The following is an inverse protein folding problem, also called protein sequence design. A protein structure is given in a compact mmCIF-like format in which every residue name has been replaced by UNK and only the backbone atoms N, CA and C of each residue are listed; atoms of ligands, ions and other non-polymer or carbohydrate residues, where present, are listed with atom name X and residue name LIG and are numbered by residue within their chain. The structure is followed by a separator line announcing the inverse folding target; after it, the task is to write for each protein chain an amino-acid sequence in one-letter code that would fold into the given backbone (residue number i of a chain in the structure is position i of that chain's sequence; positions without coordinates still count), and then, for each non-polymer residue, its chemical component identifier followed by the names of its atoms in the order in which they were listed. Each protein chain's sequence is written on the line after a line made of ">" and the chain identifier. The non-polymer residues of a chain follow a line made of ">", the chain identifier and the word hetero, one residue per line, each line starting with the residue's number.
data_IF_873230389792
#
_entry.id   IF_873230389792
#
_cell.length_a   1.000
_cell.length_b   1.000
_cell.length_c   1.000
_cell.angle_alpha   90.00
_cell.angle_beta   90.00
_cell.angle_gamma   90.00
#
_symmetry.space_group_name_H-M   'P 1'
#
loop_
_entity.id
_entity.type
_entity.pdbx_description
1 polymer ?
#
# COMPACT_ATOMS: atom_id res chain seq x y z
N UNK A 1 -4.60 -8.55 40.61
CA UNK A 1 -4.24 -6.78 40.68
C UNK A 1 -4.09 -5.99 39.68
N UNK A 2 -3.20 -6.49 38.77
CA UNK A 2 -2.34 -6.51 37.52
C UNK A 2 -3.10 -5.92 36.30
N UNK A 3 -4.23 -6.96 36.03
CA UNK A 3 -5.11 -6.19 35.58
C UNK A 3 -6.17 -4.66 35.43
N UNK A 4 -6.09 -4.78 36.69
CA UNK A 4 -7.32 -3.11 36.94
C UNK A 4 -6.23 -2.65 36.53
N UNK A 5 -4.76 -2.65 36.80
CA UNK A 5 -3.83 -1.77 36.60
C UNK A 5 -3.45 -0.92 34.83
N UNK A 6 -3.67 -2.45 34.02
CA UNK A 6 -3.10 -2.56 33.10
C UNK A 6 -4.80 -1.97 31.76
N UNK A 7 -5.52 -2.14 32.27
CA UNK A 7 -7.40 -1.35 31.77
C UNK A 7 -6.88 0.00 31.96
N UNK A 8 -6.92 0.49 32.79
CA UNK A 8 -6.41 1.87 33.19
C UNK A 8 -5.38 2.05 32.09
N UNK A 9 -4.39 1.58 32.23
CA UNK A 9 -3.34 2.28 31.76
C UNK A 9 -3.64 1.94 30.01
N UNK A 10 -4.48 1.19 29.28
CA UNK A 10 -4.99 1.12 27.91
C UNK A 10 -5.93 2.32 27.90
N UNK A 11 -6.63 2.90 28.44
CA UNK A 11 -7.95 3.45 28.63
C UNK A 11 -7.38 4.92 28.55
N UNK A 12 -6.10 5.11 29.19
CA UNK A 12 -5.33 6.10 29.34
C UNK A 12 -4.32 6.48 28.38
N UNK A 13 -3.75 5.31 27.19
CA UNK A 13 -3.09 5.20 26.11
C UNK A 13 -3.96 5.65 25.11
N UNK A 14 -5.47 5.20 25.09
CA UNK A 14 -6.06 5.88 24.11
C UNK A 14 -7.13 6.80 23.90
N UNK A 15 -6.82 7.49 25.04
CA UNK A 15 -7.39 8.88 25.73
C UNK A 15 -6.54 9.57 25.07
N UNK A 16 -4.65 9.40 25.33
CA UNK A 16 -3.95 10.30 24.59
C UNK A 16 -3.90 10.09 23.56
N UNK A 17 -4.18 8.86 22.19
CA UNK A 17 -4.36 8.60 21.10
C UNK A 17 -4.37 9.66 19.92
N UNK A 18 -5.23 10.47 20.32
CA UNK A 18 -5.98 11.54 19.39
C UNK A 18 -5.04 12.69 19.52
N UNK A 19 -4.31 12.76 20.51
CA UNK A 19 -3.84 14.37 20.85
C UNK A 19 -2.74 14.39 20.10
N UNK A 20 -1.86 12.53 20.16
CA UNK A 20 -0.32 12.28 19.67
C UNK A 20 -0.78 12.15 17.61
N UNK A 21 -2.12 12.19 17.33
CA UNK A 21 -2.69 11.92 15.90
C UNK A 21 -2.63 13.73 15.55
N UNK A 22 -3.14 14.65 15.95
CA UNK A 22 -2.94 16.08 15.98
C UNK A 22 -1.59 16.50 15.58
N UNK A 23 -0.74 15.85 16.39
CA UNK A 23 0.46 16.06 16.31
C UNK A 23 1.43 16.30 15.04
N UNK A 24 1.18 14.36 14.81
CA UNK A 24 1.09 13.87 13.44
C UNK A 24 0.51 14.44 12.23
N UNK A 25 -0.37 15.17 12.60
CA UNK A 25 -1.23 15.65 11.04
C UNK A 25 -0.61 16.99 10.89
N UNK A 26 0.11 18.06 11.87
CA UNK A 26 0.48 19.00 11.76
C UNK A 26 1.98 19.18 11.07
N UNK A 27 2.83 18.18 11.17
CA UNK A 27 4.16 17.94 10.90
C UNK A 27 3.96 17.28 9.57
N UNK A 28 3.18 16.45 9.32
CA UNK A 28 3.08 15.34 7.89
C UNK A 28 2.41 16.48 6.71
N UNK A 29 1.34 17.23 7.65
CA UNK A 29 0.24 17.83 6.72
C UNK A 29 -1.06 16.91 6.00
N UNK A 30 -1.37 15.48 7.06
CA UNK A 30 -1.75 14.63 6.46
C UNK A 30 -2.79 14.36 7.64
N UNK A 31 -3.78 15.42 7.12
CA UNK A 31 -5.41 14.82 7.81
C UNK A 31 -6.15 13.85 7.13
N UNK A 32 -6.25 12.58 8.04
CA UNK A 32 -6.88 11.62 7.09
C UNK A 32 -7.76 11.12 7.96
N UNK A 33 -9.12 10.57 7.85
CA UNK A 33 -9.67 9.71 7.95
C UNK A 33 -9.95 8.43 7.23
N UNK A 34 -8.46 7.91 7.15
CA UNK A 34 -8.19 7.24 5.64
C UNK A 34 -8.56 6.57 5.35
N UNK A 35 -9.21 5.17 5.74
CA UNK A 35 -9.49 4.22 5.82
C UNK A 35 -11.19 4.16 5.90
N UNK A 36 -12.11 4.56 5.10
CA UNK A 36 -13.32 4.40 4.99
C UNK A 36 -13.44 2.69 4.86
N UNK A 37 -14.63 2.31 5.13
CA UNK A 37 -15.16 0.79 5.53
C UNK A 37 -14.41 0.21 4.00
N UNK A 38 -14.11 1.15 2.49
CA UNK A 38 -14.43 0.41 1.47
C UNK A 38 -12.81 0.04 0.90
N UNK A 39 -12.20 0.87 1.74
CA UNK A 39 -10.38 0.68 1.31
C UNK A 39 -10.04 -0.41 2.07
N UNK A 40 -9.78 -1.35 1.05
CA UNK A 40 -9.08 -2.59 1.95
C UNK A 40 -7.46 -2.19 2.02
N UNK A 41 -6.79 -1.58 0.94
CA UNK A 41 -5.40 -1.91 1.44
C UNK A 41 -5.17 -0.12 0.83
N UNK A 42 -3.34 0.33 1.24
CA UNK A 42 -3.06 1.27 0.79
C UNK A 42 -1.76 0.94 0.00
N UNK A 43 -1.67 1.97 -0.87
CA UNK A 43 -0.39 1.68 -1.83
C UNK A 43 0.41 3.27 -1.31
N UNK A 44 1.59 3.18 -1.09
CA UNK A 44 2.01 4.34 -0.62
C UNK A 44 3.60 4.30 -1.88
N UNK A 45 3.66 5.50 -2.79
CA UNK A 45 4.74 5.80 -3.33
C UNK A 45 5.13 7.29 -3.06
N UNK A 46 5.97 8.03 -3.49
CA UNK A 46 6.78 8.89 -3.04
C UNK A 46 6.35 10.32 -2.99
N UNK A 47 5.14 10.59 -4.32
CA UNK A 47 4.25 11.61 -4.87
C UNK A 47 3.07 11.13 -4.78
N UNK A 48 2.76 9.90 -4.95
CA UNK A 48 1.06 9.43 -5.34
C UNK A 48 0.81 8.30 -3.96
N UNK A 49 -0.28 8.38 -3.59
CA UNK A 49 -1.14 7.42 -3.04
C UNK A 49 -2.13 6.78 -3.51
N UNK A 50 -2.87 5.39 -3.50
CA UNK A 50 -3.22 4.93 -3.71
C UNK A 50 -4.44 3.72 -3.09
N UNK A 51 -5.47 4.13 -3.00
CA UNK A 51 -6.49 3.35 -2.13
C UNK A 51 -6.85 2.80 -2.92
N UNK A 52 -6.64 1.19 -2.33
CA UNK A 52 -7.35 -0.35 -3.00
C UNK A 52 -8.91 -0.45 -3.02
N UNK A 53 -9.95 -0.07 -3.53
CA UNK A 53 -11.39 -0.41 -3.13
C UNK A 53 -12.04 -1.56 -3.84
N UNK A 54 -11.07 -2.34 -4.58
CA UNK A 54 -11.01 -3.19 -5.49
C UNK A 54 -10.37 -4.56 -5.06
N UNK A 55 -10.85 -5.69 -4.97
CA UNK A 55 -10.04 -6.93 -4.16
C UNK A 55 -9.15 -7.50 -5.28
N UNK A 56 -9.39 -6.74 -6.66
CA UNK A 56 -7.97 -7.27 -7.40
C UNK A 56 -7.72 -5.54 -8.54
N UNK A 57 -6.21 -5.33 -8.33
CA UNK A 57 -6.05 -3.80 -8.99
C UNK A 57 -4.75 -4.32 -9.95
N UNK A 58 -5.17 -3.99 -10.63
CA UNK A 58 -3.74 -3.83 -11.73
C UNK A 58 -2.81 -2.75 -11.72
N UNK A 59 -1.49 -2.79 -11.81
CA UNK A 59 -0.27 -1.91 -11.59
C UNK A 59 0.31 -1.75 -12.80
N UNK A 60 0.89 -0.42 -12.93
CA UNK A 60 2.22 -0.48 -14.54
C UNK A 60 2.01 1.05 -14.48
N UNK A 61 2.54 1.30 -15.96
CA UNK A 61 2.22 2.78 -16.95
C UNK A 61 1.24 2.89 -17.34
N UNK A 62 0.89 3.86 -17.28
CA UNK A 62 -0.69 4.14 -18.18
C UNK A 62 -0.35 4.32 -18.96
N UNK A 63 -1.29 3.92 -20.46
CA UNK A 63 -1.32 4.50 -22.03
C UNK A 63 -2.72 4.48 -22.34
N UNK A 64 -2.54 5.43 -23.93
CA UNK A 64 -4.32 5.14 -24.24
C UNK A 64 -4.68 3.23 -24.32
N UNK A 65 -3.73 2.80 -24.55
CA UNK A 65 -4.54 1.15 -25.35
C UNK A 65 -4.19 0.67 -23.90
N UNK A 66 -3.43 1.14 -22.76
CA UNK A 66 -3.94 -0.06 -21.69
C UNK A 66 -3.96 0.72 -20.48
N UNK A 67 -5.21 0.82 -19.73
CA UNK A 67 -5.62 1.48 -18.68
C UNK A 67 -5.14 0.26 -17.30
N UNK A 68 -4.89 1.15 -16.28
CA UNK A 68 -4.17 -0.11 -14.95
C UNK A 68 -4.81 1.00 -13.68
N UNK A 69 -5.13 0.33 -13.27
CA UNK A 69 -5.70 0.76 -11.62
C UNK A 69 -4.80 1.64 -10.97
N UNK A 70 -3.67 1.46 -10.94
CA UNK A 70 -2.76 2.22 -10.17
C UNK A 70 -1.83 2.17 -11.59
N UNK A 71 -1.58 3.16 -11.75
CA UNK A 71 -0.19 4.20 -12.59
C UNK A 71 0.69 4.73 -11.87
N UNK A 72 2.26 3.65 -12.05
CA UNK A 72 3.32 4.01 -11.60
C UNK A 72 3.80 5.77 -12.51
N UNK A 73 3.34 5.85 -13.38
CA UNK A 73 3.68 6.99 -14.18
C UNK A 73 3.88 8.22 -13.44
N UNK A 74 2.83 8.35 -11.98
CA UNK A 74 2.94 9.86 -11.96
C UNK A 74 3.63 9.97 -10.47
N UNK A 75 4.88 8.48 -10.14
CA UNK A 75 5.70 8.89 -9.40
C UNK A 75 7.08 9.79 -10.19
N UNK A 76 6.82 10.05 -11.85
CA UNK A 76 7.44 10.12 -12.60
C UNK A 76 8.29 9.68 -13.70
N UNK A 77 9.78 9.85 -14.01
CA UNK A 77 10.23 9.36 -15.33
C UNK A 77 9.75 7.04 -14.98
N UNK A 78 9.01 6.75 -15.90
CA UNK A 78 8.51 5.49 -15.52
C UNK A 78 8.64 5.22 -16.79
N UNK A 79 9.60 4.79 -17.92
CA UNK A 79 10.38 4.53 -19.21
C UNK A 79 10.29 2.77 -18.67
N UNK A 80 11.22 2.49 -17.32
CA UNK A 80 11.81 1.40 -16.72
C UNK A 80 10.63 0.19 -16.25
N UNK A 81 8.84 0.85 -16.60
CA UNK A 81 8.04 0.59 -15.79
C UNK A 81 7.25 -0.06 -16.97
N UNK A 82 6.93 -1.63 -16.64
CA UNK A 82 5.93 -2.08 -17.63
C UNK A 82 4.35 -1.39 -17.63
N UNK A 83 3.46 -1.55 -19.25
CA UNK A 83 2.65 -1.18 -19.26
C UNK A 83 1.59 -1.65 -17.96
N UNK A 84 1.98 -3.33 -17.74
CA UNK A 84 1.30 -4.17 -17.17
C UNK A 84 2.55 -4.41 -16.39
N UNK A 85 2.97 -3.90 -15.02
CA UNK A 85 4.21 -4.37 -14.17
C UNK A 85 3.48 -5.25 -13.49
N UNK A 86 2.43 -5.56 -12.74
CA UNK A 86 1.69 -6.51 -11.70
C UNK A 86 0.24 -6.59 -11.48
N UNK A 87 -0.10 -7.28 -11.08
CA UNK A 87 -1.49 -7.20 -9.83
C UNK A 87 -1.13 -7.84 -8.55
N UNK A 88 -2.21 -7.11 -7.94
CA UNK A 88 -2.19 -7.22 -6.26
C UNK A 88 -3.92 -7.67 -5.98
N UNK A 89 -3.71 -8.74 -5.84
CA UNK A 89 -5.31 -9.11 -4.79
C UNK A 89 -5.23 -9.83 -3.67
N UNK A 90 -6.47 -9.37 -2.92
CA UNK A 90 -6.68 -9.85 -1.70
C UNK A 90 -7.49 -11.24 -1.98
N UNK A 91 -6.96 -12.25 -1.50
CA UNK A 91 -7.56 -13.49 -0.91
C UNK A 91 -8.75 -13.65 -0.16
N UNK A 92 -10.13 -14.77 -0.25
CA UNK A 92 -10.70 -14.55 1.02
C UNK A 92 -10.41 -15.32 2.70
N UNK A 93 -8.68 -15.60 2.03
CA UNK A 93 -8.64 -15.90 3.60
C UNK A 93 -7.56 -14.07 4.25
N UNK A 94 -7.75 -13.07 3.63
CA UNK A 94 -7.46 -12.38 3.96
C UNK A 94 -6.16 -11.66 3.71
N UNK A 95 -5.57 -12.81 2.73
CA UNK A 95 -3.63 -12.80 2.61
C UNK A 95 -4.25 -11.49 0.99
N UNK A 96 -3.19 -11.04 1.02
CA UNK A 96 -2.76 -10.09 -0.67
C UNK A 96 -1.53 -10.99 -1.26
N UNK A 97 -1.42 -11.52 -2.51
CA UNK A 97 -0.72 -11.25 -3.42
C UNK A 97 -0.73 -10.85 -4.38
N UNK A 98 0.97 -10.58 -4.70
CA UNK A 98 1.29 -10.08 -6.05
C UNK A 98 1.73 -10.84 -6.70
N UNK A 99 1.57 -10.29 -8.46
CA UNK A 99 2.22 -11.18 -9.18
C UNK A 99 2.89 -9.96 -10.45
N UNK A 100 3.62 -10.50 -10.51
CA UNK A 100 5.09 -9.77 -11.66
C UNK A 100 4.84 -9.86 -13.05
N UNK A 101 4.01 -9.13 -13.93
CA UNK A 101 3.29 -9.57 -15.01
C UNK A 101 4.82 -8.54 -16.31
N UNK A 102 5.44 -7.87 -15.78
CA UNK A 102 6.14 -6.89 -16.06
C UNK A 102 7.60 -7.61 -16.37
N UNK A 103 8.45 -7.08 -17.04
CA UNK A 103 9.85 -7.24 -17.14
C UNK A 103 10.38 -7.00 -16.35
N UNK A 104 10.77 -5.91 -15.19
CA UNK A 104 11.36 -5.78 -13.98
C UNK A 104 10.66 -6.60 -12.87
N UNK A 105 11.73 -7.11 -11.94
CA UNK A 105 11.15 -7.18 -10.39
C UNK A 105 10.43 -6.59 -10.01
N UNK A 106 9.36 -7.21 -9.06
CA UNK A 106 9.22 -6.65 -8.48
C UNK A 106 9.49 -6.69 -6.68
N UNK A 107 10.03 -6.23 -6.14
CA UNK A 107 10.60 -5.95 -5.09
C UNK A 107 9.26 -5.66 -3.39
N UNK A 108 8.99 -7.14 -3.18
CA UNK A 108 8.19 -7.81 -1.66
C UNK A 108 9.08 -7.71 -0.87
N UNK A 109 9.07 -6.99 0.43
CA UNK A 109 9.86 -7.38 1.88
C UNK A 109 11.04 -7.60 1.37
N UNK A 110 11.55 -7.03 0.69
CA UNK A 110 13.11 -7.07 0.19
C UNK A 110 13.39 -8.24 -0.88
N UNK A 111 12.23 -9.10 -0.88
CA UNK A 111 12.63 -10.35 -2.21
C UNK A 111 12.13 -10.10 -3.37
N UNK A 112 13.02 -9.96 -4.53
CA UNK A 112 12.27 -9.85 -5.87
C UNK A 112 11.50 -10.80 -6.27
N UNK A 113 10.40 -10.65 -6.97
CA UNK A 113 9.63 -11.40 -7.58
C UNK A 113 9.71 -11.25 -8.81
N UNK A 114 10.13 -12.12 -9.91
CA UNK A 114 10.11 -12.29 -11.05
C UNK A 114 9.37 -12.46 -11.52
N UNK A 115 9.07 -11.98 -13.28
CA UNK A 115 8.48 -12.19 -13.83
C UNK A 115 7.62 -13.35 -13.91
N UNK A 116 6.40 -13.23 -14.20
CA UNK A 116 5.55 -14.62 -14.24
C UNK A 116 5.47 -15.56 -12.23
N UNK A 117 5.97 -14.73 -11.40
CA UNK A 117 6.24 -15.40 -10.36
C UNK A 117 4.80 -14.54 -9.43
N UNK A 118 4.56 -15.21 -8.60
CA UNK A 118 3.73 -14.47 -7.66
C UNK A 118 4.03 -14.67 -5.83
N UNK A 119 4.13 -14.29 -5.18
CA UNK A 119 4.45 -13.98 -3.63
C UNK A 119 3.27 -13.37 -2.83
N UNK A 120 3.45 -13.73 -1.79
CA UNK A 120 2.13 -13.46 -0.47
C UNK A 120 3.15 -12.13 0.06
N UNK A 121 2.44 -10.56 0.29
CA UNK A 121 2.78 -9.81 0.70
C UNK A 121 2.04 -9.49 2.14
N UNK A 122 2.35 -8.74 3.16
CA UNK A 122 1.87 -8.24 4.20
C UNK A 122 1.61 -6.80 4.54
N UNK A 123 1.63 -6.07 3.50
CA UNK A 123 1.21 -4.30 3.02
C UNK A 123 1.68 -3.64 3.67
N UNK A 124 2.80 -3.31 3.21
CA UNK A 124 2.98 -1.60 3.12
C UNK A 124 4.29 -1.53 1.70
N UNK A 125 3.10 -2.09 0.59
CA UNK A 125 4.03 -1.95 -0.58
C UNK A 125 4.78 -0.64 -0.88
N UNK A 126 5.67 -0.23 -0.23
CA UNK A 126 6.71 0.63 -1.11
C UNK A 126 7.55 0.34 -1.71
N UNK A 127 6.62 0.18 -3.46
CA UNK A 127 7.05 0.35 -4.48
C UNK A 127 8.55 1.04 -5.22
N UNK A 128 9.23 1.04 -4.74
CA UNK A 128 11.08 1.44 -4.95
C UNK A 128 10.71 0.84 -6.29
N UNK A 129 10.45 1.35 -7.05
CA UNK A 129 11.60 1.62 -8.32
C UNK A 129 12.45 1.76 -8.24
N UNK A 130 13.75 1.84 -8.81
CA UNK A 130 14.79 2.03 -8.75
C UNK A 130 15.19 3.19 -10.36
N UNK A 131 14.42 3.94 -10.16
CA UNK A 131 14.37 4.83 -11.28
C UNK A 131 16.26 5.25 -11.50
#
# INVERSE_FOLDING_TARGET
>A
MVDRRNKREIRHLEQELPKWQVLVDSVTGISMPDFDSQTLAVLRGRLVRYLMRSREISLGRSTKDNHVDVDLSLEGPSWKVSRRQGIIKLRNSGDFFIANEGKRPILVDGRPVMAGSKQNSAIILCLRSRV
#
